data_IF_600251616940
#
_entry.id   IF_600251616940
#
_cell.length_a   1.000
_cell.length_b   1.000
_cell.length_c   1.000
_cell.angle_alpha   90.00
_cell.angle_beta   90.00
_cell.angle_gamma   90.00
#
_symmetry.space_group_name_H-M   'P 1'
#
loop_
_entity.id
_entity.type
_entity.pdbx_description
1 polymer ?
#
# COMPACT_ATOMS: atom_id res chain seq x y z
N UNK A 1 -40.08 -7.43 7.25
CA UNK A 1 -38.99 -6.46 7.71
C UNK A 1 -37.19 -6.84 7.38
N UNK A 2 -36.73 -6.46 6.50
CA UNK A 2 -36.03 -6.37 5.46
C UNK A 2 -34.74 -6.24 6.61
N UNK A 3 -33.45 -7.19 6.90
CA UNK A 3 -32.28 -6.79 7.30
C UNK A 3 -31.77 -6.03 6.59
N UNK A 4 -31.55 -4.76 7.74
CA UNK A 4 -30.59 -3.80 7.07
C UNK A 4 -29.14 -4.17 6.94
N UNK A 5 -28.29 -4.60 5.75
CA UNK A 5 -27.01 -5.50 5.73
C UNK A 5 -26.10 -4.11 5.67
N UNK A 6 -26.08 -3.82 7.06
CA UNK A 6 -24.97 -2.84 7.49
C UNK A 6 -23.89 -3.47 6.53
N UNK A 7 -23.60 -1.73 5.74
CA UNK A 7 -22.08 -1.75 4.67
C UNK A 7 -21.24 -1.09 5.85
N UNK A 8 -20.20 -1.99 5.36
CA UNK A 8 -18.89 -1.91 6.23
C UNK A 8 -18.69 -0.70 6.02
N UNK A 9 -17.91 0.63 6.67
CA UNK A 9 -17.19 1.89 6.02
C UNK A 9 -15.91 1.36 5.99
N UNK A 10 -15.03 2.00 4.91
CA UNK A 10 -13.58 1.79 4.98
C UNK A 10 -12.84 2.01 6.53
N UNK A 11 -11.90 1.33 6.32
CA UNK A 11 -11.08 1.40 7.67
C UNK A 11 -10.29 2.52 7.84
N UNK A 12 -9.86 3.13 8.89
CA UNK A 12 -8.74 4.62 8.65
C UNK A 12 -7.84 4.46 8.18
N UNK A 13 -6.73 5.00 7.86
CA UNK A 13 -6.15 4.83 7.02
C UNK A 13 -4.42 5.96 7.86
N UNK A 14 -3.49 5.64 7.86
CA UNK A 14 -2.40 6.54 8.11
C UNK A 14 -1.29 7.42 7.00
N UNK A 15 -1.62 8.17 6.61
CA UNK A 15 -1.00 9.21 5.56
C UNK A 15 0.87 9.00 5.75
N UNK A 16 0.80 9.01 6.76
CA UNK A 16 2.21 8.98 7.38
C UNK A 16 3.14 7.51 7.83
N UNK A 17 2.29 6.22 7.14
CA UNK A 17 2.28 5.26 7.31
C UNK A 17 3.44 4.93 6.20
N UNK A 18 4.63 4.14 6.38
CA UNK A 18 5.37 3.75 6.12
C UNK A 18 4.97 2.83 4.26
N UNK A 19 3.89 2.40 4.72
CA UNK A 19 2.91 1.60 3.76
C UNK A 19 1.98 2.72 3.43
N UNK A 20 1.92 3.68 3.36
CA UNK A 20 0.85 4.49 3.30
C UNK A 20 0.40 4.22 1.61
N UNK A 21 1.17 4.20 0.91
CA UNK A 21 0.71 3.41 -0.40
C UNK A 21 -0.19 2.43 -0.80
N UNK A 22 0.41 1.61 0.13
CA UNK A 22 -0.26 0.14 -0.27
C UNK A 22 -2.15 0.31 0.70
N UNK A 23 -2.01 0.81 2.15
CA UNK A 23 -3.14 1.55 2.81
C UNK A 23 -3.97 1.88 2.17
N UNK A 24 -3.65 3.13 1.19
CA UNK A 24 -4.09 4.37 0.41
C UNK A 24 -4.69 3.13 -0.73
N UNK A 25 -4.12 2.22 -1.19
CA UNK A 25 -4.73 1.29 -2.25
C UNK A 25 -5.90 0.37 -1.66
N UNK A 26 -5.54 -0.21 -0.72
CA UNK A 26 -6.73 -0.58 -0.22
C UNK A 26 -7.71 -0.02 0.56
N UNK A 27 -7.59 1.06 0.88
CA UNK A 27 -8.72 1.45 1.10
C UNK A 27 -9.38 2.16 0.02
N UNK A 28 -9.00 2.98 -0.91
CA UNK A 28 -9.55 2.96 -2.52
C UNK A 28 -10.46 1.92 -3.07
N UNK A 29 -10.22 0.62 -2.87
CA UNK A 29 -10.87 -0.44 -3.45
C UNK A 29 -11.94 -0.71 -2.16
N UNK A 30 -11.79 -0.84 -1.04
CA UNK A 30 -12.77 -0.54 -0.14
C UNK A 30 -13.73 0.39 -0.06
N UNK A 31 -13.67 1.38 -0.60
CA UNK A 31 -14.54 2.60 -0.61
C UNK A 31 -15.62 2.66 -1.89
N UNK A 32 -14.67 1.76 -2.95
CA UNK A 32 -15.44 1.23 -4.07
C UNK A 32 -16.50 0.45 -3.95
N UNK A 33 -15.89 -0.72 -3.08
CA UNK A 33 -16.72 -1.19 -2.23
C UNK A 33 -18.21 -1.45 -1.74
N UNK A 34 -18.14 -0.25 -1.15
CA UNK A 34 -18.88 0.42 0.51
C UNK A 34 -20.02 1.18 -0.84
N UNK A 35 -19.68 1.92 -1.85
CA UNK A 35 -20.38 2.60 -2.79
C UNK A 35 -21.10 1.68 -3.55
N UNK A 36 -20.80 0.66 -4.03
CA UNK A 36 -21.32 -0.40 -5.02
C UNK A 36 -22.07 -0.87 -3.77
N UNK A 37 -22.17 -1.39 -2.41
CA UNK A 37 -23.12 -2.25 -1.83
C UNK A 37 -23.48 -1.61 -1.18
N UNK A 38 -23.50 0.11 -0.94
CA UNK A 38 -24.76 1.32 -0.41
C UNK A 38 -25.65 1.70 -1.66
N UNK A 39 -25.45 0.96 -2.53
CA UNK A 39 -26.33 1.59 -3.86
C UNK A 39 -26.08 2.74 -4.46
N UNK A 40 -24.43 3.39 -4.35
CA UNK A 40 -24.20 4.82 -4.74
C UNK A 40 -22.93 4.80 -5.78
N UNK A 41 -22.35 3.57 -5.98
CA UNK A 41 -21.68 3.45 -7.73
C UNK A 41 -21.73 4.09 -8.66
N UNK A 42 -22.99 4.30 -8.66
CA UNK A 42 -23.20 4.97 -10.26
C UNK A 42 -23.96 6.33 -9.90
N UNK A 43 -23.60 6.50 -8.21
CA UNK A 43 -24.15 8.25 -8.23
C UNK A 43 -23.24 9.24 -8.49
N UNK A 44 -23.42 10.38 -9.10
CA UNK A 44 -22.77 11.80 -9.44
C UNK A 44 -21.55 12.23 -8.29
N UNK A 45 -20.75 12.65 -8.65
CA UNK A 45 -19.33 13.04 -8.11
C UNK A 45 -19.34 13.76 -6.70
N UNK A 46 -20.57 14.30 -6.96
CA UNK A 46 -21.14 15.28 -5.86
C UNK A 46 -21.75 14.53 -4.32
N UNK A 47 -22.49 13.27 -4.60
CA UNK A 47 -22.93 12.35 -3.75
C UNK A 47 -21.77 11.64 -3.14
N UNK A 48 -20.63 10.88 -3.87
CA UNK A 48 -19.82 10.12 -3.52
C UNK A 48 -18.55 11.20 -2.86
N UNK A 49 -18.25 12.52 -3.81
CA UNK A 49 -18.05 13.65 -2.58
C UNK A 49 -18.34 13.58 -1.18
N UNK A 50 -19.59 14.04 -0.56
CA UNK A 50 -20.19 13.72 -0.26
C UNK A 50 -20.23 12.77 1.21
N UNK A 51 -19.91 11.56 0.72
CA UNK A 51 -19.53 10.35 1.57
C UNK A 51 -18.22 10.53 1.86
N UNK A 52 -17.10 10.78 0.33
CA UNK A 52 -16.30 10.44 1.53
C UNK A 52 -15.89 11.96 2.14
N UNK A 53 -16.08 12.83 2.21
CA UNK A 53 -15.96 14.27 3.00
C UNK A 53 -16.30 14.02 4.31
N UNK A 54 -17.51 13.03 4.91
CA UNK A 54 -17.58 11.97 6.11
C UNK A 54 -16.85 11.33 6.85
N UNK A 55 -15.98 10.88 6.15
CA UNK A 55 -14.73 9.77 6.22
C UNK A 55 -13.23 10.17 6.02
N UNK A 56 -12.66 11.34 5.07
CA UNK A 56 -11.72 11.78 5.13
C UNK A 56 -11.17 13.23 5.72
N UNK A 57 -11.96 14.10 4.78
CA UNK A 57 -12.26 15.58 5.16
C UNK A 57 -13.04 16.34 4.35
N UNK A 58 -13.09 17.66 4.84
CA UNK A 58 -14.09 18.70 3.98
C UNK A 58 -13.66 19.67 2.98
N UNK A 59 -13.00 18.58 1.89
CA UNK A 59 -12.57 19.45 1.42
C UNK A 59 -13.56 18.91 -0.49
N UNK A 60 -13.37 20.41 -1.24
CA UNK A 60 -14.32 21.00 -2.36
C UNK A 60 -14.52 19.91 -3.83
N UNK A 61 -13.40 19.42 -3.68
CA UNK A 61 -12.96 18.67 -5.17
C UNK A 61 -12.41 16.99 -4.46
N UNK A 62 -13.30 16.02 -5.41
CA UNK A 62 -13.22 14.33 -5.57
C UNK A 62 -12.04 14.25 -5.87
N UNK A 63 -11.96 14.75 -7.02
CA UNK A 63 -10.91 14.25 -7.89
C UNK A 63 -9.67 14.52 -7.38
N UNK A 64 -9.89 16.05 -7.28
CA UNK A 64 -8.51 16.78 -6.85
C UNK A 64 -8.03 15.97 -5.16
N UNK A 65 -8.62 15.83 -4.13
CA UNK A 65 -8.62 14.99 -3.32
C UNK A 65 -7.64 13.48 -3.42
N UNK A 66 -8.64 12.39 -4.30
CA UNK A 66 -7.66 11.60 -4.55
C UNK A 66 -6.66 11.44 -5.28
N UNK A 67 -6.18 12.44 -6.43
CA UNK A 67 -5.27 12.90 -7.01
C UNK A 67 -4.03 12.89 -5.95
N UNK A 68 -4.52 14.43 -4.95
CA UNK A 68 -3.24 15.07 -4.05
C UNK A 68 -2.82 13.88 -3.23
N UNK A 69 -3.79 12.87 -2.38
CA UNK A 69 -3.28 11.48 -1.78
C UNK A 69 -2.64 10.92 -2.73
N UNK A 70 -2.83 10.21 -4.00
CA UNK A 70 -2.17 9.47 -4.82
C UNK A 70 -0.53 10.29 -4.52
N UNK A 71 -0.70 11.25 -5.72
CA UNK A 71 0.48 12.15 -5.18
C UNK A 71 1.30 12.16 -4.17
N UNK A 72 0.75 11.83 -2.91
CA UNK A 72 1.53 12.13 -2.17
C UNK A 72 2.03 10.90 -1.39
N UNK A 73 1.31 9.81 -2.07
CA UNK A 73 1.49 7.95 -1.19
C UNK A 73 2.52 7.42 -2.31
N UNK A 74 2.01 7.42 -3.60
CA UNK A 74 2.63 6.72 -4.71
C UNK A 74 4.54 7.01 -4.66
N UNK A 75 5.07 8.25 -4.52
CA UNK A 75 6.36 8.38 -4.49
C UNK A 75 7.21 8.10 -3.33
N UNK A 76 6.13 7.76 -2.37
CA UNK A 76 7.03 6.80 -1.07
C UNK A 76 6.29 4.99 -1.40
N UNK A 77 6.11 4.74 -2.31
CA UNK A 77 6.25 2.94 -2.49
C UNK A 77 7.39 2.71 -2.24
N UNK A 78 7.62 2.31 -0.40
CA UNK A 78 9.05 2.16 -0.14
C UNK A 78 9.27 0.47 -0.60
N UNK A 79 10.00 0.48 -1.52
CA UNK A 79 10.70 -0.45 -2.54
C UNK A 79 11.54 -1.56 -1.37
N UNK A 80 11.98 -0.93 -0.23
CA UNK A 80 12.08 -2.12 0.59
C UNK A 80 11.51 -2.76 1.18
N UNK A 81 10.11 -2.04 1.78
CA UNK A 81 9.17 -3.04 2.57
C UNK A 81 8.36 -4.14 1.57
N UNK A 82 7.96 -3.82 -0.14
CA UNK A 82 7.98 -4.31 -1.08
C UNK A 82 8.52 -5.72 -1.21
N UNK A 83 9.98 -4.89 -1.23
CA UNK A 83 10.60 -6.52 -1.10
C UNK A 83 11.07 -7.02 0.10
N UNK A 84 10.58 -7.00 1.09
CA UNK A 84 10.45 -7.63 1.89
C UNK A 84 9.59 -8.56 2.64
N UNK A 85 8.11 -8.30 1.88
CA UNK A 85 6.77 -8.58 1.77
C UNK A 85 7.02 -10.22 1.01
N UNK A 86 7.81 -9.73 -0.56
CA UNK A 86 8.27 -10.95 -1.38
C UNK A 86 8.98 -11.57 -0.59
N UNK A 87 10.28 -11.30 0.09
CA UNK A 87 11.10 -12.53 0.41
C UNK A 87 10.24 -12.98 1.84
N UNK A 88 9.78 -12.60 2.60
CA UNK A 88 9.43 -13.25 3.48
C UNK A 88 7.73 -14.23 2.98
N UNK A 89 8.02 -14.13 1.78
CA UNK A 89 6.19 -14.61 1.28
C UNK A 89 6.64 -16.00 1.22
N UNK A 90 6.37 -17.26 2.02
CA UNK A 90 6.54 -18.69 1.99
C UNK A 90 5.34 -19.29 1.78
N UNK A 91 5.31 -20.20 1.07
CA UNK A 91 3.83 -21.08 0.68
C UNK A 91 3.34 -21.56 1.97
N UNK A 92 1.91 -21.49 1.97
CA UNK A 92 1.14 -21.92 2.95
C UNK A 92 0.69 -23.08 2.81
N UNK A 93 0.66 -23.76 3.68
CA UNK A 93 0.08 -25.10 4.07
C UNK A 93 -1.10 -25.53 3.62
N UNK A 94 -1.36 -26.30 2.46
CA UNK A 94 -2.48 -26.33 1.78
C UNK A 94 -2.39 -25.87 0.30
N UNK A 95 -1.74 -24.49 0.42
CA UNK A 95 -1.59 -23.50 -0.93
C UNK A 95 -0.67 -24.53 -2.23
N UNK A 96 -1.49 -24.51 -3.57
CA UNK A 96 -1.04 -25.06 -4.29
C UNK A 96 -0.18 -24.39 -4.96
N UNK A 97 1.32 -24.93 -5.29
CA UNK A 97 2.32 -24.17 -6.08
C UNK A 97 1.91 -22.84 -7.28
N UNK A 98 0.70 -23.39 -7.59
CA UNK A 98 0.05 -22.81 -9.23
C UNK A 98 0.00 -21.40 -8.15
N UNK A 99 -0.73 -21.35 -7.34
CA UNK A 99 -1.37 -20.09 -6.32
C UNK A 99 -0.12 -19.05 -5.99
N UNK A 100 0.60 -20.26 -5.40
CA UNK A 100 1.79 -19.42 -4.79
C UNK A 100 2.52 -18.74 -5.62
N UNK A 101 2.84 -19.37 -6.93
CA UNK A 101 3.63 -18.50 -7.77
C UNK A 101 3.02 -17.46 -8.21
N UNK A 102 2.17 -17.36 -8.59
CA UNK A 102 0.49 -15.86 -8.91
C UNK A 102 0.70 -15.06 -8.00
N UNK A 103 0.86 -15.74 -6.98
CA UNK A 103 1.30 -14.48 -5.80
C UNK A 103 2.59 -13.57 -6.00
N UNK A 104 3.71 -14.75 -6.17
CA UNK A 104 5.48 -14.28 -5.96
C UNK A 104 4.93 -13.51 -7.52
N UNK A 105 4.89 -13.86 -8.27
CA UNK A 105 4.69 -12.78 -9.53
C UNK A 105 3.80 -11.65 -9.41
N UNK A 106 2.57 -11.38 -8.59
CA UNK A 106 2.46 -10.04 -8.10
C UNK A 106 3.00 -9.42 -7.58
N UNK A 107 3.48 -9.71 -5.99
CA UNK A 107 4.67 -9.47 -5.36
C UNK A 107 5.70 -8.75 -5.95
N UNK A 108 6.11 -9.50 -7.09
CA UNK A 108 7.34 -8.86 -7.35
C UNK A 108 7.37 -7.57 -8.32
N UNK A 109 6.36 -7.33 -9.01
CA UNK A 109 6.08 -5.79 -10.04
C UNK A 109 6.61 -4.89 -9.21
N UNK A 110 6.26 -4.73 -7.89
CA UNK A 110 6.55 -3.26 -7.41
C UNK A 110 8.10 -3.40 -6.26
N UNK A 111 8.73 -4.85 -6.85
CA UNK A 111 9.76 -4.76 -6.03
C UNK A 111 11.40 -4.18 -6.83
N UNK A 112 10.93 -3.15 -8.33
CA UNK A 112 12.01 -2.18 -8.87
C UNK A 112 13.21 -3.14 -9.17
N UNK A 113 13.28 -4.40 -8.73
CA UNK A 113 14.71 -4.90 -9.36
C UNK A 113 15.57 -4.44 -10.34
N UNK A 114 14.75 -4.38 -11.81
CA UNK A 114 15.66 -3.63 -12.67
C UNK A 114 15.24 -2.02 -12.65
N UNK A 115 15.12 -1.48 -12.20
CA UNK A 115 15.63 0.01 -11.88
C UNK A 115 16.54 0.33 -11.43
N UNK A 116 17.77 1.36 -11.94
CA UNK A 116 19.09 1.64 -11.67
C UNK A 116 18.25 2.76 -10.97
N UNK A 117 19.20 3.08 -9.60
CA UNK A 117 19.08 4.06 -8.92
C UNK A 117 20.14 5.20 -8.12
N UNK A 118 20.65 6.07 -8.85
CA UNK A 118 22.08 7.06 -8.85
C UNK A 118 22.22 7.21 -7.61
N UNK A 119 21.08 6.93 -6.35
CA UNK A 119 22.08 6.79 -5.11
C UNK A 119 22.35 5.49 -4.50
N UNK A 120 22.16 3.88 -5.05
CA UNK A 120 22.63 3.01 -4.66
C UNK A 120 22.20 2.40 -5.72
N UNK A 121 23.41 1.23 -5.40
CA UNK A 121 23.75 -0.42 -6.81
C UNK A 121 22.54 -1.32 -5.95
N UNK A 122 22.63 -2.15 -7.14
CA UNK A 122 21.28 -3.35 -7.02
C UNK A 122 22.51 -4.21 -5.86
N UNK A 123 23.50 -4.04 -6.11
CA UNK A 123 24.26 -4.98 -4.80
C UNK A 123 24.18 -4.27 -3.31
N UNK A 124 24.04 -3.09 -3.05
CA UNK A 124 23.26 -2.27 -1.92
C UNK A 124 21.92 -2.24 -1.57
N UNK A 125 21.73 -2.34 -2.38
CA UNK A 125 20.06 -2.83 -2.44
C UNK A 125 19.73 -4.28 -1.92
N UNK A 126 20.42 -5.49 -2.49
CA UNK A 126 20.39 -6.62 -1.97
C UNK A 126 20.92 -6.78 -0.71
N UNK A 127 21.90 -6.02 -0.06
CA UNK A 127 22.49 -6.23 1.08
C UNK A 127 21.18 -5.75 2.22
N UNK A 128 20.76 -3.68 1.55
CA UNK A 128 20.16 -3.42 2.52
C UNK A 128 19.19 -4.90 2.96
N UNK A 129 18.55 -5.12 1.99
CA UNK A 129 17.17 -5.84 2.06
C UNK A 129 17.97 -7.21 2.76
N UNK A 130 18.64 -8.12 2.92
CA UNK A 130 18.87 -9.06 3.87
C UNK A 130 19.41 -8.63 5.49
N UNK A 131 19.69 -7.59 5.35
CA UNK A 131 19.86 -6.34 7.22
C UNK A 131 18.50 -6.71 7.32
N UNK A 132 17.65 -6.08 6.68
CA UNK A 132 16.08 -5.77 7.09
C UNK A 132 15.67 -6.84 7.45
N UNK A 133 15.53 -7.86 6.46
CA UNK A 133 15.11 -9.34 6.88
C UNK A 133 15.52 -10.10 8.04
N UNK A 134 17.10 -9.80 8.62
CA UNK A 134 17.46 -10.64 9.45
C UNK A 134 17.42 -10.11 10.71
N UNK A 135 17.42 -8.38 10.60
CA UNK A 135 17.08 -7.59 12.16
C UNK A 135 16.79 -7.19 12.74
N UNK A 136 15.80 -6.11 11.51
CA UNK A 136 14.99 -4.98 12.59
C UNK A 136 13.44 -4.47 11.16
N UNK A 137 12.88 -5.45 11.71
CA UNK A 137 11.63 -4.71 11.09
C UNK A 137 11.44 -3.20 10.75
N UNK A 138 11.76 -2.65 12.31
CA UNK A 138 11.44 -1.41 12.41
C UNK A 138 11.91 -0.68 11.36
N UNK A 139 13.01 -0.73 10.54
CA UNK A 139 14.01 -0.03 9.44
C UNK A 139 12.88 -0.04 8.20
N UNK A 140 12.15 -0.45 7.95
CA UNK A 140 10.32 -0.76 7.21
C UNK A 140 9.87 0.82 7.06
N UNK A 141 10.33 1.48 8.64
CA UNK A 141 9.24 2.86 8.71
C UNK A 141 10.09 3.92 8.36
N UNK A 142 11.28 3.67 7.59
CA UNK A 142 12.37 4.55 7.32
C UNK A 142 11.87 5.08 6.03
N UNK A 143 11.25 5.84 5.20
CA UNK A 143 11.77 6.56 3.74
C UNK A 143 12.64 6.41 3.33
N UNK A 144 12.45 6.12 2.15
CA UNK A 144 13.93 6.05 1.14
C UNK A 144 15.10 5.08 1.79
N UNK A 145 14.67 3.76 2.36
CA UNK A 145 15.99 3.78 2.86
C UNK A 145 17.23 2.94 2.15
N UNK A 146 18.51 3.34 2.61
CA UNK A 146 19.35 3.20 1.58
C UNK A 146 20.25 2.03 2.26
N UNK A 147 21.16 1.56 1.98
CA UNK A 147 22.42 0.50 2.86
C UNK A 147 22.54 1.33 3.90
N UNK A 148 23.14 2.71 3.34
CA UNK A 148 24.04 3.54 4.65
C UNK A 148 22.94 4.19 5.68
N UNK A 149 21.91 4.23 5.60
CA UNK A 149 20.45 4.73 6.78
C UNK A 149 20.73 3.61 7.14
N UNK A 150 20.71 1.87 6.71
CA UNK A 150 20.52 0.73 7.51
C UNK A 150 21.43 -0.02 8.75
N UNK A 151 22.86 0.59 8.29
CA UNK A 151 23.95 0.33 9.13
C UNK A 151 24.27 1.69 9.96
N UNK A 152 23.55 2.62 9.74
CA UNK A 152 23.47 3.73 10.85
C UNK A 152 22.14 4.14 12.05
N UNK A 153 21.56 3.31 11.90
CA UNK A 153 20.59 2.83 12.37
C UNK A 153 20.71 2.34 13.80
N UNK A 154 20.60 2.83 15.07
CA UNK A 154 20.62 2.59 16.55
C UNK A 154 19.53 2.89 17.26
#
# INVERSE_FOLDING_TARGET
MAKSVQVKLPPDFDLQSSNAANEWKFWKTTFQDYLMASGNDEANDKVKLSILRNIIDHTNDYAYLISAIDDYVNPRVNECFERYTFLKRMQQNGETFKHFLTECKHLVKSCNYNTVDPRQTNKDKALRDKVVMGTREALLRIDELTLEKAITFH
#
